data_IF_199007572884
#
_entry.id   IF_199007572884
#
_cell.length_a   1.000
_cell.length_b   1.000
_cell.length_c   1.000
_cell.angle_alpha   90.00
_cell.angle_beta   90.00
_cell.angle_gamma   90.00
#
_symmetry.space_group_name_H-M   'P 1'
#
loop_
_entity.id
_entity.type
_entity.pdbx_description
1 polymer ?
#
# COMPACT_ATOMS: atom_id res chain seq x y z
N UNK A 1 -20.82 9.40 -0.41
CA UNK A 1 -20.25 8.01 0.35
C UNK A 1 -19.30 7.87 1.69
N UNK A 2 -19.66 7.08 2.29
CA UNK A 2 -19.05 6.98 3.82
C UNK A 2 -17.67 6.23 3.53
N UNK A 3 -16.78 6.61 4.19
CA UNK A 3 -15.51 6.28 4.20
C UNK A 3 -15.52 5.16 5.42
N UNK A 4 -15.02 4.06 5.21
CA UNK A 4 -15.06 2.92 6.32
C UNK A 4 -13.55 2.44 6.55
N UNK A 5 -12.80 2.20 7.55
CA UNK A 5 -11.60 1.80 7.53
C UNK A 5 -12.04 -0.10 7.57
N UNK A 6 -11.02 -0.61 6.83
CA UNK A 6 -11.10 -2.41 6.98
C UNK A 6 -10.20 -2.68 8.34
N UNK A 7 -11.37 -3.65 8.47
CA UNK A 7 -10.82 -4.45 10.04
C UNK A 7 -9.50 -4.88 9.88
N UNK A 8 -8.87 -4.62 11.22
CA UNK A 8 -7.50 -5.17 11.11
C UNK A 8 -7.53 -6.73 11.21
N UNK A 9 -7.87 -7.54 11.55
CA UNK A 9 -8.58 -9.36 10.70
C UNK A 9 -8.53 -9.30 9.40
N UNK A 10 -8.48 -8.64 8.57
CA UNK A 10 -8.88 -8.11 6.90
C UNK A 10 -7.23 -8.04 6.29
N UNK A 11 -6.77 -7.50 7.01
CA UNK A 11 -5.46 -6.96 6.69
C UNK A 11 -4.84 -8.20 6.24
N UNK A 12 -3.62 -8.20 5.25
CA UNK A 12 -3.31 -6.50 4.03
C UNK A 12 -4.29 -6.75 2.94
N UNK A 13 -4.63 -5.39 2.63
CA UNK A 13 -5.55 -5.55 1.43
C UNK A 13 -4.51 -5.71 0.48
N UNK A 14 -4.08 -6.99 -0.51
CA UNK A 14 -3.22 -7.21 -1.26
C UNK A 14 -3.75 -6.57 -2.58
N UNK A 15 -2.37 -5.88 -3.25
CA UNK A 15 -2.98 -5.45 -4.51
C UNK A 15 -3.28 -6.60 -5.82
N UNK A 16 -3.74 -6.42 -6.36
CA UNK A 16 -4.61 -7.33 -7.35
C UNK A 16 -3.09 -7.75 -8.26
N UNK A 17 -3.20 -9.12 -8.29
CA UNK A 17 -2.02 -10.12 -9.30
C UNK A 17 -2.48 -9.18 -10.86
N UNK A 18 -1.21 -8.39 -11.30
CA UNK A 18 -1.70 -7.80 -12.79
C UNK A 18 -1.53 -8.46 -13.90
N UNK A 19 -0.69 -9.73 -13.33
CA UNK A 19 -0.46 -10.54 -14.43
C UNK A 19 -1.78 -11.26 -15.17
N UNK A 20 -2.64 -11.94 -13.92
CA UNK A 20 -3.97 -12.75 -14.40
C UNK A 20 -5.04 -11.60 -15.26
N UNK A 21 -4.91 -10.54 -14.81
CA UNK A 21 -6.14 -9.85 -15.61
C UNK A 21 -5.64 -9.53 -17.10
N UNK A 22 -6.20 -10.35 -18.02
CA UNK A 22 -6.44 -9.61 -18.89
C UNK A 22 -5.90 -9.73 -20.23
N UNK A 23 -5.30 -10.26 -21.06
CA UNK A 23 -4.83 -10.30 -22.58
C UNK A 23 -3.06 -10.48 -22.63
N UNK A 24 -2.77 -11.28 -21.56
CA UNK A 24 -1.21 -11.26 -21.49
C UNK A 24 -0.18 -10.33 -21.65
N UNK A 25 -0.73 -8.79 -21.49
CA UNK A 25 -0.21 -7.85 -21.28
C UNK A 25 -0.36 -7.18 -20.30
N UNK A 26 0.86 -6.70 -19.47
CA UNK A 26 1.08 -6.15 -18.05
C UNK A 26 0.83 -4.67 -17.98
N UNK A 27 -0.41 -4.47 -16.91
CA UNK A 27 -0.98 -3.22 -17.12
C UNK A 27 -0.12 -2.12 -17.73
N UNK A 28 1.57 -2.20 -16.92
CA UNK A 28 2.15 -0.92 -17.81
C UNK A 28 2.89 -1.13 -19.79
N UNK A 29 2.43 -2.34 -19.79
CA UNK A 29 2.77 -2.52 -21.22
C UNK A 29 1.35 -1.84 -21.79
N UNK A 30 0.52 -1.50 -21.53
CA UNK A 30 -0.80 -1.42 -22.13
C UNK A 30 -1.01 0.41 -22.10
N UNK A 31 -0.34 1.23 -21.02
CA UNK A 31 0.53 2.66 -21.29
C UNK A 31 1.20 2.87 -20.87
N UNK A 32 2.29 3.30 -21.58
CA UNK A 32 3.53 3.95 -20.56
C UNK A 32 3.42 4.84 -19.80
N UNK A 33 2.52 5.43 -20.13
CA UNK A 33 2.21 6.97 -19.13
C UNK A 33 1.42 6.87 -17.64
N UNK A 34 2.15 6.34 -17.14
CA UNK A 34 2.53 6.25 -15.87
C UNK A 34 3.37 7.53 -14.89
N UNK A 35 4.05 8.29 -16.21
CA UNK A 35 4.78 9.51 -15.38
C UNK A 35 4.63 10.41 -16.04
N UNK A 36 3.51 10.73 -16.77
CA UNK A 36 3.09 12.15 -16.97
C UNK A 36 2.38 12.82 -16.14
N UNK A 37 2.92 14.02 -15.40
CA UNK A 37 2.43 14.56 -14.31
C UNK A 37 0.85 14.96 -14.72
N UNK A 38 0.08 15.17 -13.98
CA UNK A 38 -1.41 16.32 -13.84
C UNK A 38 -1.88 16.72 -14.71
N UNK A 39 -2.47 15.68 -15.31
CA UNK A 39 -3.99 15.61 -15.91
C UNK A 39 -4.94 14.73 -15.94
N UNK A 40 -6.24 14.30 -14.92
CA UNK A 40 -7.18 13.68 -14.94
C UNK A 40 -6.91 11.95 -15.42
N UNK A 41 -5.65 11.31 -15.00
CA UNK A 41 -5.69 9.88 -14.83
C UNK A 41 -5.78 9.17 -13.74
N UNK A 42 -6.95 8.48 -13.84
CA UNK A 42 -7.40 7.89 -12.79
C UNK A 42 -6.43 6.49 -12.54
N UNK A 43 -6.47 6.52 -10.69
CA UNK A 43 -5.38 5.36 -10.77
C UNK A 43 -5.54 4.19 -11.39
N UNK A 44 -4.38 3.31 -11.76
CA UNK A 44 -4.55 2.05 -12.75
C UNK A 44 -6.06 1.30 -11.78
N UNK A 45 -5.56 1.23 -10.31
CA UNK A 45 -6.53 0.15 -9.45
C UNK A 45 -8.05 0.33 -9.71
N UNK A 46 -8.36 1.35 -10.07
CA UNK A 46 -9.85 2.37 -10.25
C UNK A 46 -10.27 1.29 -11.48
N UNK A 47 -9.45 0.11 -12.13
CA UNK A 47 -9.85 -0.70 -13.43
C UNK A 47 -10.27 -2.12 -12.97
N UNK A 48 -9.63 -2.44 -11.92
CA UNK A 48 -9.96 -3.38 -11.49
C UNK A 48 -11.25 -4.62 -11.46
N UNK A 49 -12.86 -3.75 -11.61
CA UNK A 49 -13.51 -4.05 -10.71
C UNK A 49 -13.97 -5.23 -9.76
N UNK A 50 -13.19 -6.20 -10.42
CA UNK A 50 -13.35 -7.72 -8.89
C UNK A 50 -12.61 -7.27 -7.84
N UNK A 51 -11.52 -6.54 -7.73
CA UNK A 51 -10.63 -6.18 -6.88
C UNK A 51 -10.97 -5.17 -6.22
N UNK A 52 -11.48 -4.11 -7.16
CA UNK A 52 -12.45 -2.45 -6.30
C UNK A 52 -13.39 -2.70 -5.76
N UNK A 53 -14.54 -3.84 -6.07
CA UNK A 53 -15.79 -4.24 -5.39
C UNK A 53 -15.15 -5.11 -4.45
N UNK A 54 -16.22 -4.62 -2.98
CA UNK A 54 -16.34 -5.21 -1.67
C UNK A 54 -17.34 -5.19 -0.64
N UNK A 55 -17.90 -5.83 0.15
CA UNK A 55 -18.86 -5.13 0.85
C UNK A 55 -17.76 -5.18 2.02
N UNK A 56 -19.11 -4.04 2.38
CA UNK A 56 -18.95 -3.52 3.69
C UNK A 56 -19.14 -3.21 4.57
N UNK A 57 -17.95 -3.71 5.47
CA UNK A 57 -17.19 -3.99 7.06
C UNK A 57 -18.41 -3.54 8.35
N UNK A 58 -18.72 -2.16 7.43
CA UNK A 58 -19.94 -2.00 8.69
C UNK A 58 -21.18 -2.30 8.54
N UNK A 59 -21.31 -2.66 7.07
CA UNK A 59 -23.47 -3.00 7.00
C UNK A 59 -23.38 -3.95 6.35
N UNK A 60 -22.55 -4.82 5.96
CA UNK A 60 -22.64 -6.01 5.19
C UNK A 60 -23.01 -6.09 3.90
N UNK A 61 -23.48 -4.86 3.15
CA UNK A 61 -23.86 -4.89 1.98
C UNK A 61 -22.88 -5.01 1.23
N UNK A 62 -23.06 -5.72 -0.34
CA UNK A 62 -21.80 -5.80 -1.66
C UNK A 62 -22.28 -4.59 -2.33
N UNK A 63 -21.72 -3.32 -1.59
CA UNK A 63 -22.26 -1.41 -2.21
C UNK A 63 -20.79 -1.01 -1.60
N UNK A 64 -19.68 -1.55 -1.15
CA UNK A 64 -18.92 -0.78 -0.93
C UNK A 64 -17.46 -0.86 -2.10
N UNK A 65 -17.15 0.29 -2.35
CA UNK A 65 -15.72 0.20 -2.97
C UNK A 65 -14.29 0.56 -2.49
N UNK A 66 -13.44 -0.37 -2.57
CA UNK A 66 -11.84 -0.13 -2.05
C UNK A 66 -11.55 1.44 -2.85
N UNK A 67 -10.55 2.17 -1.89
CA UNK A 67 -9.47 3.31 -2.04
C UNK A 67 -8.86 2.82 -3.33
N UNK A 68 -8.47 3.18 -4.33
CA UNK A 68 -7.46 2.72 -5.18
C UNK A 68 -6.77 3.81 -5.06
N UNK A 69 -6.39 4.73 -4.82
CA UNK A 69 -5.23 5.08 -4.16
C UNK A 69 -3.92 4.35 -3.61
N UNK A 70 -3.34 4.32 -3.91
CA UNK A 70 -1.83 4.36 -3.03
C UNK A 70 -1.35 4.59 -2.35
N UNK A 71 -0.44 4.74 -1.27
CA UNK A 71 0.24 5.16 -0.56
C UNK A 71 1.76 5.80 -1.75
N UNK A 72 2.07 6.76 -0.85
CA UNK A 72 3.00 7.13 -1.64
C UNK A 72 4.68 6.30 -1.19
N UNK A 73 5.71 6.23 -1.79
CA UNK A 73 7.07 5.94 -1.79
C UNK A 73 7.95 6.10 -0.20
N UNK A 74 7.24 7.46 -0.09
CA UNK A 74 7.63 8.16 1.76
C UNK A 74 7.21 7.70 2.38
N UNK A 75 5.94 6.72 2.33
CA UNK A 75 5.48 6.02 3.50
C UNK A 75 6.27 4.95 3.95
N UNK A 76 6.53 3.84 3.00
CA UNK A 76 7.30 2.95 3.39
C UNK A 76 8.64 3.15 3.75
N UNK A 77 9.61 4.80 3.23
CA UNK A 77 11.01 4.84 3.46
C UNK A 77 10.83 5.58 4.92
N UNK A 78 9.59 6.06 5.57
CA UNK A 78 9.36 6.87 7.05
C UNK A 78 9.57 5.58 8.21
N UNK A 79 9.64 4.77 7.55
CA UNK A 79 9.77 3.85 8.96
C UNK A 79 10.43 2.60 8.78
N UNK A 80 11.62 2.14 7.65
CA UNK A 80 12.27 0.84 7.35
C UNK A 80 13.40 0.57 8.09
N UNK A 81 14.13 1.53 8.49
CA UNK A 81 14.95 1.27 9.86
C UNK A 81 14.33 0.78 11.06
N UNK A 82 13.00 1.27 11.45
CA UNK A 82 12.67 0.11 12.60
C UNK A 82 12.37 -1.23 12.35
N UNK A 83 12.06 -1.90 11.19
CA UNK A 83 11.48 -2.85 10.54
C UNK A 83 13.13 -3.25 10.65
N UNK A 84 13.95 -3.09 10.16
CA UNK A 84 14.94 -4.14 10.03
C UNK A 84 15.46 -4.77 11.57
N UNK A 85 14.79 -3.80 12.80
CA UNK A 85 15.11 -4.87 13.96
C UNK A 85 14.48 -5.70 14.34
N UNK A 86 13.24 -6.32 13.55
CA UNK A 86 12.48 -6.66 13.69
C UNK A 86 11.91 -7.03 12.38
N UNK A 87 12.23 -7.39 11.28
CA UNK A 87 11.84 -7.91 10.11
C UNK A 87 11.00 -9.08 9.49
N UNK A 88 10.31 -9.81 10.71
CA UNK A 88 10.38 -11.37 10.65
C UNK A 88 8.85 -11.60 11.83
N UNK A 89 8.34 -10.50 12.07
CA UNK A 89 7.59 -10.11 13.17
C UNK A 89 6.07 -9.79 12.36
N UNK A 90 5.15 -10.78 12.66
CA UNK A 90 3.56 -10.35 11.45
C UNK A 90 2.90 -9.85 12.28
N UNK A 91 2.62 -9.57 13.47
CA UNK A 91 1.66 -9.04 14.63
C UNK A 91 2.18 -7.54 14.67
N UNK A 92 3.10 -6.97 14.39
CA UNK A 92 3.58 -5.45 14.92
C UNK A 92 4.89 -4.97 13.98
N UNK A 93 4.57 -3.97 14.18
CA UNK A 93 5.50 -3.35 12.93
C UNK A 93 7.63 -3.53 13.61
N UNK A 94 7.34 -3.32 14.74
CA UNK A 94 8.64 -3.66 15.59
C UNK A 94 8.36 -4.01 16.67
N UNK A 95 8.94 -4.83 17.89
CA UNK A 95 9.28 -4.92 19.34
C UNK A 95 9.09 -3.76 19.65
N UNK A 96 8.43 -3.17 20.98
CA UNK A 96 8.89 -1.85 21.48
C UNK A 96 10.34 -2.34 22.35
N UNK A 97 10.83 -3.47 22.67
CA UNK A 97 11.85 -3.57 23.58
C UNK A 97 13.18 -3.66 22.90
N UNK A 98 12.85 -3.72 21.62
CA UNK A 98 13.97 -3.69 20.60
C UNK A 98 14.24 -2.61 19.79
N UNK A 99 13.29 -1.60 20.10
CA UNK A 99 13.30 -0.16 19.29
C UNK A 99 13.98 0.58 20.95
N UNK A 100 13.74 0.44 21.71
CA UNK A 100 14.40 0.99 23.14
C UNK A 100 15.64 0.73 23.09
N UNK A 101 16.12 -0.84 22.79
CA UNK A 101 17.49 -1.20 22.83
C UNK A 101 18.31 -0.59 21.89
N UNK A 102 17.82 -0.79 20.32
CA UNK A 102 18.35 -0.15 19.05
C UNK A 102 18.77 1.24 19.08
N UNK A 103 17.51 1.88 19.34
CA UNK A 103 16.74 3.29 18.66
C UNK A 103 17.58 4.43 19.63
N UNK A 104 18.17 5.48 19.34
CA UNK A 104 17.97 5.98 17.94
C UNK A 104 19.23 5.54 17.36
N UNK A 105 19.33 5.79 15.86
CA UNK A 105 19.87 5.19 14.63
C UNK A 105 21.14 6.10 15.16
N UNK A 106 22.95 5.87 15.49
CA UNK A 106 23.85 6.28 16.31
C UNK A 106 24.14 7.35 14.40
N UNK A 107 24.30 6.85 13.54
CA UNK A 107 25.06 7.27 12.82
C UNK A 107 23.61 6.67 11.14
N UNK A 108 23.48 7.96 10.57
CA UNK A 108 22.72 8.35 9.27
C UNK A 108 23.41 8.72 8.28
N UNK A 109 24.06 8.02 7.38
CA UNK A 109 24.64 8.27 6.32
C UNK A 109 23.36 8.64 4.92
N UNK A 110 23.33 9.84 4.43
CA UNK A 110 22.40 10.06 3.28
C UNK A 110 22.92 11.23 2.04
N UNK A 111 22.33 11.45 1.41
CA UNK A 111 22.48 12.52 0.22
C UNK A 111 22.13 14.01 0.61
N UNK A 112 22.34 15.06 -0.10
CA UNK A 112 21.47 15.73 0.71
C UNK A 112 19.87 16.15 0.48
N UNK A 113 19.85 15.15 -0.92
CA UNK A 113 18.28 15.68 -1.39
C UNK A 113 17.28 14.48 -0.29
N UNK A 114 17.10 14.22 0.64
CA UNK A 114 16.69 13.46 1.20
C UNK A 114 17.04 14.59 3.19
#
# INVERSE_FOLDING_TARGET
>A
SQEVAVPESDLPVLLPDVEKNVDGKTAAEKNPSADQGDVGVSSPLSRFQNWKRCTCPKCGRLDGERETDTLDTFFDSSFYFLRFLDAKNHQKLCDIEKIEHFMPVDVYVGGREH
#
